data_IF_705044024952
#
_entry.id   IF_705044024952
#
_cell.length_a   1.000
_cell.length_b   1.000
_cell.length_c   1.000
_cell.angle_alpha   90.00
_cell.angle_beta   90.00
_cell.angle_gamma   90.00
#
_symmetry.space_group_name_H-M   'P 1'
#
loop_
_entity.id
_entity.type
_entity.pdbx_description
1 polymer ?
#
# COMPACT_ATOMS: atom_id res chain seq x y z
N UNK A 1 18.36 -13.56 -8.43
CA UNK A 1 17.36 -12.99 -7.17
C UNK A 1 16.92 -14.39 -6.29
N UNK A 2 16.67 -14.77 -5.02
CA UNK A 2 16.75 -15.55 -4.45
C UNK A 2 16.13 -15.20 -3.51
N UNK A 3 14.80 -16.00 -3.00
CA UNK A 3 13.35 -15.77 -1.87
C UNK A 3 14.15 -16.54 -0.45
N UNK A 4 14.34 -16.11 0.62
CA UNK A 4 14.70 -17.08 1.95
C UNK A 4 12.92 -17.00 2.85
N UNK A 5 12.51 -18.30 2.86
CA UNK A 5 11.08 -18.27 3.63
C UNK A 5 11.86 -19.14 5.10
N UNK A 6 11.54 -18.19 5.81
CA UNK A 6 11.40 -18.65 7.50
C UNK A 6 9.96 -18.46 8.69
N UNK A 7 10.00 -19.75 9.22
CA UNK A 7 8.70 -19.44 10.12
C UNK A 7 9.80 -18.78 11.80
N UNK A 8 8.57 -17.90 11.96
CA UNK A 8 9.35 -17.23 13.18
C UNK A 8 8.28 -16.50 14.37
N UNK A 9 8.11 -17.07 15.78
CA UNK A 9 7.21 -16.30 16.49
C UNK A 9 7.01 -14.62 16.32
N UNK A 10 5.97 -14.43 16.22
CA UNK A 10 5.99 -12.82 16.84
C UNK A 10 5.72 -12.58 18.25
N UNK A 11 6.34 -12.31 18.87
CA UNK A 11 6.47 -11.77 20.54
C UNK A 11 6.38 -10.61 21.05
N UNK A 12 5.29 -9.59 21.32
CA UNK A 12 5.33 -8.32 22.03
C UNK A 12 5.51 -7.34 20.43
N UNK A 13 4.86 -7.66 19.51
CA UNK A 13 4.56 -7.00 17.89
C UNK A 13 5.84 -7.68 17.10
N UNK A 14 6.94 -8.10 17.73
CA UNK A 14 8.36 -8.27 16.63
C UNK A 14 8.31 -9.09 16.49
N UNK A 15 8.89 -9.65 15.39
CA UNK A 15 9.51 -10.68 14.39
C UNK A 15 11.01 -10.64 14.73
N UNK A 16 11.57 -11.42 14.86
CA UNK A 16 13.09 -11.33 14.99
C UNK A 16 13.68 -12.20 13.64
N UNK A 17 14.54 -11.56 13.25
CA UNK A 17 15.65 -12.64 12.06
C UNK A 17 15.99 -13.16 12.32
N UNK A 18 16.30 -14.75 12.30
CA UNK A 18 17.24 -16.07 13.16
C UNK A 18 18.30 -15.48 12.80
N UNK A 19 19.34 -15.83 13.63
CA UNK A 19 20.81 -15.70 13.35
C UNK A 19 21.66 -16.14 12.59
N UNK A 20 21.00 -17.12 12.36
CA UNK A 20 21.13 -17.89 10.45
C UNK A 20 21.37 -17.10 9.21
N UNK A 21 20.52 -15.65 9.37
CA UNK A 21 20.04 -14.78 8.98
C UNK A 21 20.45 -13.85 8.78
N UNK A 22 21.58 -13.24 10.11
CA UNK A 22 21.86 -12.05 10.19
C UNK A 22 22.54 -10.99 9.49
N UNK A 23 22.91 -11.54 8.21
CA UNK A 23 23.33 -10.72 6.96
C UNK A 23 22.61 -10.10 6.70
N UNK A 24 20.89 -10.35 6.84
CA UNK A 24 19.96 -9.86 5.93
C UNK A 24 19.56 -8.69 6.97
N UNK A 25 20.41 -7.68 7.78
CA UNK A 25 19.56 -7.21 8.46
C UNK A 25 19.23 -5.44 7.81
N UNK A 26 19.87 -5.18 6.83
CA UNK A 26 19.74 -3.78 6.57
C UNK A 26 18.71 -4.26 4.85
N UNK A 27 18.55 -5.48 4.78
CA UNK A 27 17.70 -5.90 3.56
C UNK A 27 16.45 -5.06 3.22
N UNK A 28 15.75 -4.78 2.02
CA UNK A 28 14.47 -4.89 1.38
C UNK A 28 13.84 -6.92 1.97
N UNK A 29 12.47 -6.61 2.65
CA UNK A 29 11.77 -7.74 2.98
C UNK A 29 10.68 -7.82 2.79
N UNK A 30 9.77 -8.50 2.20
CA UNK A 30 8.23 -8.63 2.35
C UNK A 30 8.17 -9.64 3.44
N UNK A 31 7.00 -9.54 3.98
CA UNK A 31 6.65 -10.52 5.16
C UNK A 31 4.57 -10.65 4.98
N UNK A 32 4.91 -12.05 5.31
CA UNK A 32 3.53 -12.43 5.58
C UNK A 32 3.02 -12.95 6.47
N UNK A 33 1.96 -12.52 6.74
CA UNK A 33 1.58 -13.11 8.20
C UNK A 33 0.83 -13.87 8.27
N UNK A 34 0.50 -15.00 8.99
CA UNK A 34 -0.44 -16.10 9.17
C UNK A 34 -1.24 -15.64 10.53
N UNK A 35 -2.75 -15.49 10.16
CA UNK A 35 -3.34 -15.13 11.12
C UNK A 35 -4.56 -16.32 11.26
N UNK A 36 -5.04 -16.43 12.78
CA UNK A 36 -6.13 -17.05 12.84
C UNK A 36 -7.42 -16.15 12.19
N UNK A 37 -8.54 -16.81 12.15
CA UNK A 37 -10.05 -15.94 11.44
C UNK A 37 -10.92 -15.58 12.97
N UNK A 38 -10.29 -15.28 13.67
CA UNK A 38 -10.22 -14.21 14.68
C UNK A 38 -10.50 -12.45 13.97
N UNK A 39 -11.90 -12.42 13.80
CA UNK A 39 -12.01 -11.41 13.07
C UNK A 39 -11.28 -9.99 13.47
N UNK A 40 -10.10 -9.95 12.61
CA UNK A 40 -9.80 -8.57 12.34
C UNK A 40 -10.84 -7.39 12.46
N UNK A 41 -10.35 -6.48 12.88
CA UNK A 41 -11.32 -5.63 13.29
C UNK A 41 -11.55 -5.09 11.84
N UNK A 42 -12.34 -5.18 10.83
CA UNK A 42 -11.98 -4.75 9.51
C UNK A 42 -11.62 -2.86 10.03
N UNK A 43 -10.66 -2.12 9.34
CA UNK A 43 -10.45 -1.18 9.65
C UNK A 43 -11.62 -0.89 8.43
N UNK A 44 -12.30 -0.11 8.87
CA UNK A 44 -13.27 0.70 8.05
C UNK A 44 -12.44 1.61 6.96
N UNK A 45 -12.47 1.54 5.98
CA UNK A 45 -11.28 2.23 4.96
C UNK A 45 -12.68 3.10 5.23
N UNK A 46 -12.24 4.52 5.88
CA UNK A 46 -13.04 5.47 5.69
C UNK A 46 -13.30 5.98 4.10
N UNK A 47 -14.41 6.23 3.90
CA UNK A 47 -14.60 6.62 2.75
C UNK A 47 -14.34 7.97 2.05
N UNK A 48 -13.05 8.29 1.03
CA UNK A 48 -12.28 9.06 0.37
C UNK A 48 -13.53 10.37 1.06
N UNK A 49 -13.33 11.02 1.46
CA UNK A 49 -13.96 12.15 1.53
C UNK A 49 -13.30 13.47 1.28
N UNK A 50 -14.20 13.71 0.08
CA UNK A 50 -13.69 15.25 -1.00
C UNK A 50 -14.41 16.20 -0.97
N UNK A 51 -15.53 16.52 0.11
CA UNK A 51 -17.00 17.00 0.25
C UNK A 51 -16.35 18.85 0.50
N UNK A 52 -15.03 19.08 0.83
CA UNK A 52 -14.48 20.33 1.49
C UNK A 52 -12.68 20.00 0.38
N UNK A 53 -12.75 19.81 -0.79
CA UNK A 53 -12.04 19.89 -1.69
C UNK A 53 -12.62 20.73 -3.02
N UNK A 54 -11.62 21.46 -3.13
CA UNK A 54 -12.16 22.44 -4.62
C UNK A 54 -11.01 22.40 -5.02
N UNK A 55 -11.50 21.63 -6.52
CA UNK A 55 -11.16 21.43 -8.02
C UNK A 55 -10.68 22.42 -8.87
N UNK A 56 -9.42 23.40 -8.87
CA UNK A 56 -9.48 24.62 -9.60
C UNK A 56 -9.02 24.04 -10.95
N UNK A 57 -8.68 22.73 -11.42
CA UNK A 57 -7.81 22.43 -12.23
C UNK A 57 -8.50 22.29 -14.05
N UNK A 58 -9.62 22.90 -13.86
CA UNK A 58 -10.71 22.67 -15.14
C UNK A 58 -11.47 24.09 -14.46
N UNK A 59 -11.86 24.73 -14.06
CA UNK A 59 -12.73 26.34 -13.47
C UNK A 59 -12.82 26.89 -14.61
N UNK A 60 -13.62 27.04 -15.62
CA UNK A 60 -13.62 27.59 -16.72
C UNK A 60 -13.80 27.48 -18.19
N UNK A 61 -13.47 25.68 -18.08
CA UNK A 61 -12.90 25.17 -19.11
C UNK A 61 -14.31 24.16 -19.45
N UNK A 62 -14.24 23.95 -21.13
CA UNK A 62 -15.26 23.00 -21.17
C UNK A 62 -14.43 21.80 -21.40
N UNK A 63 -14.62 20.65 -20.17
CA UNK A 63 -14.17 19.07 -20.02
C UNK A 63 -13.70 18.57 -21.66
N UNK A 64 -14.60 18.87 -22.40
CA UNK A 64 -15.06 18.02 -23.36
C UNK A 64 -13.93 18.59 -24.47
N UNK A 65 -13.90 19.82 -24.46
CA UNK A 65 -12.45 20.44 -25.20
C UNK A 65 -11.00 20.04 -25.19
N UNK A 66 -11.33 19.71 -23.61
CA UNK A 66 -9.69 19.24 -23.13
C UNK A 66 -9.48 17.85 -22.68
N UNK A 67 -10.63 17.05 -22.72
CA UNK A 67 -10.48 15.37 -23.44
C UNK A 67 -9.94 15.52 -24.98
N UNK A 68 -10.30 16.71 -25.71
CA UNK A 68 -10.58 15.97 -27.41
C UNK A 68 -8.67 16.71 -27.49
N UNK A 69 -8.08 17.44 -27.05
CA UNK A 69 -6.93 18.15 -26.46
C UNK A 69 -5.57 16.72 -26.23
N UNK A 70 -6.02 16.49 -25.21
CA UNK A 70 -5.64 15.23 -24.62
C UNK A 70 -5.45 14.04 -25.93
N UNK A 71 -6.34 13.73 -26.10
CA UNK A 71 -6.65 12.71 -27.09
C UNK A 71 -6.01 12.65 -28.71
N UNK A 72 -5.59 13.53 -29.13
CA UNK A 72 -5.34 14.35 -30.30
C UNK A 72 -3.03 14.16 -30.40
N UNK A 73 -2.97 13.92 -29.04
CA UNK A 73 -1.86 13.71 -28.44
C UNK A 73 -1.28 12.21 -27.99
N UNK A 74 -2.07 11.39 -28.36
CA UNK A 74 -1.71 9.80 -28.75
C UNK A 74 -1.42 9.42 -30.14
#
# INVERSE_FOLDING_TARGET
MYAIEFEADIRSGMVKIPAEYAHLKDAHARIVVMVRDEALPMVEQSPLDFSDTEIEAFKGKDAVAIQREMRDEW
#
